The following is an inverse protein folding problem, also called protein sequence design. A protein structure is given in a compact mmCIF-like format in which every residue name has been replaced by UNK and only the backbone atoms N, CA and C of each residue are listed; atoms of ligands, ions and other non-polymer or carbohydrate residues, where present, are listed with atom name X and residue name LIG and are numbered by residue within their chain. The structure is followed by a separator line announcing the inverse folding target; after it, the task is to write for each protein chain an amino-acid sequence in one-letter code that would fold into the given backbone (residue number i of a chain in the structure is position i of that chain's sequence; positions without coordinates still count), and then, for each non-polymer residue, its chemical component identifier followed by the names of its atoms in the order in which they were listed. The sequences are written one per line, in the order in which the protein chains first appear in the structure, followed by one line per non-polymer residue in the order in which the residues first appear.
data_IF_279373908866
#
_entry.id   IF_279373908866
#
_cell.length_a   1.000
_cell.length_b   1.000
_cell.length_c   1.000
_cell.angle_alpha   90.00
_cell.angle_beta   90.00
_cell.angle_gamma   90.00
#
_symmetry.space_group_name_H-M   'P 1'
#
loop_
_entity.id
_entity.type
_entity.pdbx_description
1 polymer ?
#
# COMPACT_ATOMS: atom_id res chain seq x y z
N UNK A 1 23.49 10.73 5.15
CA UNK A 1 23.53 10.19 3.43
C UNK A 1 22.41 8.72 3.70
N UNK A 2 21.11 8.34 3.60
CA UNK A 2 20.43 7.64 3.58
C UNK A 2 21.09 6.50 2.67
N UNK A 3 21.65 5.34 2.84
CA UNK A 3 22.69 4.19 2.14
C UNK A 3 21.38 3.62 1.82
N UNK A 4 19.75 3.73 2.49
CA UNK A 4 18.93 2.79 2.12
C UNK A 4 17.74 3.38 1.29
N UNK A 5 18.14 1.98 0.32
CA UNK A 5 16.85 2.25 -1.37
C UNK A 5 15.59 1.99 -0.51
N UNK A 6 15.03 2.66 -1.59
CA UNK A 6 12.81 2.11 -1.08
C UNK A 6 12.75 0.48 -1.17
N UNK A 7 13.47 -0.11 -1.74
CA UNK A 7 13.85 -1.29 -1.66
C UNK A 7 13.90 -2.29 -0.83
N UNK A 8 15.17 -1.79 0.03
CA UNK A 8 15.63 -2.17 1.23
C UNK A 8 14.70 -1.91 2.45
N UNK A 9 14.06 -0.93 2.17
CA UNK A 9 12.80 -0.50 3.14
C UNK A 9 11.54 -1.84 2.95
N UNK A 10 10.86 -1.70 2.27
CA UNK A 10 10.34 -2.64 1.59
C UNK A 10 10.63 -4.40 1.87
N UNK A 11 11.86 -4.50 1.70
CA UNK A 11 12.23 -6.36 2.36
C UNK A 11 12.32 -6.11 3.72
N UNK A 12 12.96 -5.35 4.27
CA UNK A 12 12.91 -5.15 5.84
C UNK A 12 11.94 -5.58 6.30
N UNK A 13 10.85 -4.84 5.89
CA UNK A 13 9.14 -4.50 6.72
C UNK A 13 8.31 -5.98 6.20
N UNK A 14 8.76 -6.40 4.86
CA UNK A 14 8.12 -7.56 4.65
C UNK A 14 8.76 -8.90 5.54
N UNK A 15 10.13 -9.02 5.59
CA UNK A 15 10.64 -9.71 6.68
C UNK A 15 10.49 -9.66 8.08
N UNK A 16 10.62 -8.43 8.18
CA UNK A 16 10.33 -8.48 9.96
C UNK A 16 8.56 -9.44 10.01
N UNK A 17 7.75 -8.45 9.39
CA UNK A 17 6.46 -8.67 9.52
C UNK A 17 5.85 -10.14 9.81
N UNK A 18 6.61 -11.09 8.35
CA UNK A 18 6.74 -12.56 8.37
C UNK A 18 7.56 -13.22 9.92
N UNK A 19 8.67 -12.72 9.99
CA UNK A 19 9.26 -13.38 11.13
C UNK A 19 8.44 -13.36 12.60
N UNK A 20 7.45 -12.51 12.31
CA UNK A 20 6.66 -12.40 13.52
C UNK A 20 5.42 -12.94 13.40
N UNK A 21 4.83 -13.19 11.86
CA UNK A 21 3.37 -13.27 11.58
C UNK A 21 3.19 -14.63 11.77
N UNK A 22 4.35 -15.26 11.09
CA UNK A 22 4.65 -16.80 10.58
C UNK A 22 4.39 -17.76 11.87
N UNK A 23 5.66 -17.58 13.03
CA UNK A 23 5.45 -18.61 14.10
C UNK A 23 3.91 -18.40 15.16
N UNK A 24 2.84 -17.22 14.67
CA UNK A 24 2.01 -16.74 15.45
C UNK A 24 0.76 -17.76 14.61
N UNK A 25 0.85 -17.75 13.73
CA UNK A 25 -0.34 -18.25 12.75
C UNK A 25 0.06 -19.59 12.70
N UNK A 26 0.98 -20.10 12.72
CA UNK A 26 1.28 -21.63 13.41
C UNK A 26 1.39 -21.85 14.66
N UNK A 27 1.41 -21.36 15.72
CA UNK A 27 0.70 -21.64 16.77
C UNK A 27 -1.28 -21.63 16.66
N UNK A 28 -1.36 -20.70 16.43
CA UNK A 28 -3.28 -20.61 15.98
C UNK A 28 -3.34 -21.78 15.52
N UNK A 29 -2.59 -22.68 14.90
CA UNK A 29 -3.25 -23.56 13.45
C UNK A 29 -3.88 -23.12 12.20
N UNK A 30 -3.79 -21.88 11.89
CA UNK A 30 -4.21 -21.29 10.97
C UNK A 30 -3.81 -21.06 9.57
N UNK A 31 -1.99 -21.81 9.43
CA UNK A 31 -1.08 -22.00 8.21
C UNK A 31 -2.09 -22.39 6.93
N UNK A 32 -2.89 -23.10 6.85
CA UNK A 32 -4.03 -23.89 6.29
C UNK A 32 -4.64 -22.78 5.37
N UNK A 33 -5.45 -21.64 6.16
CA UNK A 33 -6.26 -20.60 5.82
C UNK A 33 -5.13 -19.34 4.69
N UNK A 34 -3.98 -19.39 4.78
CA UNK A 34 -3.10 -19.16 4.42
C UNK A 34 -2.87 -19.29 3.17
N UNK A 35 -3.19 -20.24 2.65
CA UNK A 35 -3.22 -20.77 0.94
C UNK A 35 -4.34 -20.65 0.39
N UNK A 36 -5.26 -19.95 1.20
CA UNK A 36 -6.66 -19.63 0.51
C UNK A 36 -6.33 -18.69 -1.01
N UNK A 37 -6.62 -18.83 -2.28
CA UNK A 37 -6.20 -18.14 -3.58
C UNK A 37 -6.64 -16.65 -3.43
N UNK A 38 -7.83 -16.31 -2.40
CA UNK A 38 -8.10 -15.61 -2.23
C UNK A 38 -7.32 -14.19 -1.33
N UNK A 39 -6.63 -14.69 -0.51
CA UNK A 39 -5.93 -14.55 0.20
C UNK A 39 -4.26 -14.23 -0.35
N UNK A 40 -4.50 -14.77 -1.43
CA UNK A 40 -3.32 -14.59 -2.04
C UNK A 40 -3.36 -13.66 -2.94
N UNK A 41 -4.71 -13.18 -4.14
CA UNK A 41 -5.02 -12.34 -4.76
C UNK A 41 -4.87 -10.87 -3.85
N UNK A 42 -4.98 -11.02 -2.78
CA UNK A 42 -4.89 -9.80 -1.68
C UNK A 42 -4.34 -9.39 -1.65
N UNK A 43 -3.20 -10.43 -1.10
CA UNK A 43 -1.58 -10.17 -1.08
C UNK A 43 -1.01 -9.76 -2.52
N UNK A 44 -1.05 -9.83 -3.36
CA UNK A 44 -0.63 -9.72 -4.81
C UNK A 44 -1.01 -8.14 -4.68
N UNK A 45 -2.27 -7.69 -4.85
CA UNK A 45 -3.50 -6.38 -5.12
C UNK A 45 -2.89 -5.33 -3.57
N UNK A 46 -2.73 -5.33 -2.26
CA UNK A 46 -3.04 -4.70 -1.36
C UNK A 46 -1.67 -4.62 -0.83
N UNK A 47 -0.64 -5.69 -1.15
CA UNK A 47 0.13 -6.33 -0.63
C UNK A 47 1.72 -5.56 -1.69
N UNK A 48 2.23 -6.56 -2.30
CA UNK A 48 3.11 -6.17 -3.63
C UNK A 48 2.53 -5.17 -4.46
N UNK A 49 1.44 -4.69 -5.04
CA UNK A 49 1.35 -4.11 -6.37
C UNK A 49 0.99 -2.72 -5.20
N UNK A 50 0.44 -2.76 -4.34
CA UNK A 50 0.31 -1.25 -3.32
C UNK A 50 1.35 -0.59 -2.81
N UNK A 51 2.75 -1.57 -2.56
CA UNK A 51 3.79 -1.29 -2.42
C UNK A 51 4.73 -0.74 -3.51
N UNK A 52 5.02 -1.68 -4.27
CA UNK A 52 5.92 -1.37 -5.46
C UNK A 52 4.96 -0.05 -6.07
N UNK A 53 4.07 0.72 -6.39
CA UNK A 53 3.65 1.63 -6.81
C UNK A 53 3.77 2.60 -5.82
N UNK A 54 3.52 2.57 -4.85
CA UNK A 54 3.66 3.85 -3.26
C UNK A 54 5.45 4.05 -3.45
N UNK A 55 6.25 2.96 -3.51
CA UNK A 55 7.83 3.51 -3.80
C UNK A 55 8.15 3.91 -5.09
N UNK A 56 7.36 3.30 -6.49
CA UNK A 56 7.76 4.70 -7.34
C UNK A 56 7.52 5.40 -7.14
N UNK A 57 6.27 5.56 -6.77
CA UNK A 57 6.01 7.14 -6.86
C UNK A 57 6.85 7.76 -5.68
N UNK A 58 7.51 7.59 -5.01
CA UNK A 58 8.10 8.46 -4.03
C UNK A 58 10.16 8.40 -4.57
N UNK A 59 10.11 7.66 -5.52
CA UNK A 59 11.06 7.72 -6.71
C UNK A 59 10.81 9.08 -7.48
N UNK A 60 9.78 9.25 -8.21
CA UNK A 60 9.65 9.96 -9.41
C UNK A 60 8.74 11.47 -8.85
N UNK A 61 8.11 11.78 -7.71
CA UNK A 61 7.34 12.62 -7.05
C UNK A 61 7.93 12.52 -5.85
N UNK A 62 7.67 14.44 -5.32
CA UNK A 62 7.99 14.52 -3.95
C UNK A 62 7.20 14.31 -2.52
N UNK A 63 7.00 13.81 -1.79
CA UNK A 63 6.19 12.91 -0.71
C UNK A 63 4.87 14.55 -0.34
N UNK A 64 5.40 14.92 -0.60
CA UNK A 64 3.49 16.17 -0.76
C UNK A 64 2.81 15.61 -1.77
N UNK A 65 2.84 15.41 -2.84
CA UNK A 65 2.28 15.06 -4.05
C UNK A 65 1.55 13.24 -3.52
N UNK A 66 2.35 12.58 -2.49
CA UNK A 66 1.65 11.33 -2.06
C UNK A 66 0.44 11.57 -1.19
N UNK A 67 0.29 12.97 -0.60
CA UNK A 67 -1.04 13.35 0.35
C UNK A 67 -2.01 13.51 -0.47
N UNK A 68 -2.29 14.14 -1.63
CA UNK A 68 -2.68 14.43 -2.92
C UNK A 68 -3.32 12.66 -3.20
N UNK A 69 -2.43 12.40 -4.04
CA UNK A 69 -2.75 11.25 -5.12
C UNK A 69 -2.81 9.84 -4.54
N UNK A 70 -2.00 9.22 -3.30
CA UNK A 70 -2.31 8.30 -2.32
C UNK A 70 -3.35 8.39 -2.05
N UNK A 71 -3.06 9.16 -0.87
CA UNK A 71 -4.03 9.27 0.53
C UNK A 71 -5.14 10.33 0.05
N UNK A 72 -5.35 11.20 -0.62
CA UNK A 72 -6.62 12.05 -0.89
C UNK A 72 -7.84 11.52 -1.45
N UNK A 73 -6.86 10.50 -3.02
CA UNK A 73 -8.15 9.39 -3.56
C UNK A 73 -8.58 8.45 -3.12
N UNK A 74 -8.07 8.03 -2.26
CA UNK A 74 -8.30 6.72 -1.29
C UNK A 74 -9.76 6.50 -1.12
N UNK A 75 -10.50 7.75 -0.63
CA UNK A 75 -11.69 7.90 -0.44
C UNK A 75 -12.23 7.76 -1.86
N UNK A 76 -12.31 7.85 -3.12
CA UNK A 76 -12.63 7.99 -4.09
C UNK A 76 -12.69 6.23 -4.29
N UNK A 77 -11.31 5.77 -4.52
CA UNK A 77 -11.02 4.65 -4.88
C UNK A 77 -11.88 3.35 -4.05
N UNK A 78 -12.07 3.17 -2.54
CA UNK A 78 -12.88 3.21 -2.06
C UNK A 78 -14.28 3.09 -1.96
N UNK A 79 -15.52 4.25 -2.76
CA UNK A 79 -16.18 4.41 -2.60
C UNK A 79 -16.69 3.42 -3.92
N UNK A 80 -16.01 3.72 -5.12
CA UNK A 80 -15.87 3.02 -6.76
C UNK A 80 -15.55 1.64 -6.48
N UNK A 81 -15.00 1.62 -5.70
CA UNK A 81 -14.89 -0.49 -5.77
C UNK A 81 -15.45 -0.98 -4.68
N UNK A 82 -16.33 -0.12 -3.35
CA UNK A 82 -17.71 -0.44 -3.06
C UNK A 82 -18.56 -0.76 -3.72
N UNK A 83 -18.93 0.09 -4.87
CA UNK A 83 -20.08 0.31 -5.42
C UNK A 83 -19.97 -0.76 -6.80
N UNK A 84 -18.35 -1.06 -6.96
CA UNK A 84 -18.48 -2.20 -8.20
C UNK A 84 -18.57 -3.17 -7.72
N UNK A 85 -17.63 -3.74 -6.03
CA UNK A 85 -16.87 -4.87 -6.22
C UNK A 85 -18.57 -5.32 -5.26
N UNK A 86 -19.56 -4.58 -4.28
CA UNK A 86 -19.83 -4.77 -2.97
C UNK A 86 -21.65 -4.61 -3.59
N UNK A 87 -21.62 -3.59 -4.58
CA UNK A 87 -23.29 -3.06 -5.19
C UNK A 87 -23.96 -2.09 -4.15
N UNK A 88 -23.01 -1.80 -3.20
CA UNK A 88 -23.91 -0.38 -2.47
C UNK A 88 -23.93 0.69 -3.22
N UNK A 89 -25.17 1.18 -3.26
CA UNK A 89 -25.23 2.83 -3.73
C UNK A 89 -24.97 3.60 -3.31
N UNK A 90 -24.10 4.72 -3.71
CA UNK A 90 -23.91 6.17 -3.80
C UNK A 90 -24.63 6.33 -2.89
N UNK A 91 -24.94 6.63 -1.93
CA UNK A 91 -25.64 7.54 -0.76
C UNK A 91 -25.64 8.73 -0.71
N UNK A 92 -26.44 9.52 -0.25
CA UNK A 92 -26.26 11.25 -0.40
C UNK A 92 -25.17 11.82 0.44
N UNK A 93 -25.06 11.02 1.67
CA UNK A 93 -23.54 11.10 2.67
C UNK A 93 -22.97 11.04 2.10
N UNK A 94 -22.05 9.55 1.15
CA UNK A 94 -21.10 9.75 0.21
C UNK A 94 -20.57 10.72 -0.53
N UNK A 95 -21.86 10.83 -1.19
CA UNK A 95 -21.66 12.10 -2.29
C UNK A 95 -21.09 13.17 -1.77
N UNK A 96 -21.70 13.85 -0.77
CA UNK A 96 -21.47 14.92 0.17
C UNK A 96 -20.26 14.65 0.53
N UNK A 97 -19.53 13.67 1.28
CA UNK A 97 -18.38 13.71 1.77
C UNK A 97 -17.35 13.38 0.80
N UNK A 98 -17.31 13.00 -0.46
CA UNK A 98 -16.19 12.88 -1.37
C UNK A 98 -16.34 14.31 -2.43
N UNK A 99 -17.52 15.24 -2.28
CA UNK A 99 -16.99 16.45 -2.62
C UNK A 99 -16.53 17.42 -1.58
N UNK A 100 -16.17 16.94 -0.46
CA UNK A 100 -15.75 18.14 0.59
C UNK A 100 -14.21 17.76 0.50
N UNK A 101 -14.20 16.21 0.36
CA UNK A 101 -12.82 15.71 -0.02
C UNK A 101 -12.00 16.11 -1.17
N UNK A 102 -12.94 16.31 -2.50
CA UNK A 102 -12.70 16.71 -3.79
C UNK A 102 -12.15 18.49 -3.43
N UNK A 103 -12.84 19.02 -2.62
CA UNK A 103 -12.81 20.64 -2.72
C UNK A 103 -11.22 20.92 -1.12
N UNK A 104 -11.02 20.33 -0.63
CA UNK A 104 -10.31 20.29 0.23
C UNK A 104 -9.05 19.79 -0.56
N UNK A 105 -8.81 19.00 -1.73
CA UNK A 105 -7.65 18.34 -2.62
C UNK A 105 -7.25 19.73 -3.35
N UNK A 106 -8.68 20.18 -4.44
CA UNK A 106 -8.35 21.28 -4.98
C UNK A 106 -7.79 22.61 -4.50
N UNK A 107 -8.32 23.10 -3.53
CA UNK A 107 -7.58 24.17 -2.66
C UNK A 107 -5.76 23.95 -2.49
N UNK A 108 -5.41 22.54 -2.17
CA UNK A 108 -4.43 21.70 -1.57
C UNK A 108 -3.74 22.11 -2.86
N UNK A 109 -3.92 21.35 -3.89
CA UNK A 109 -3.59 21.73 -5.22
C UNK A 109 -3.23 23.23 -5.86
N UNK A 110 -4.43 23.81 -5.49
CA UNK A 110 -4.27 25.79 -5.81
C UNK A 110 -3.26 26.25 -5.29
N UNK A 111 -3.11 25.82 -3.65
CA UNK A 111 -2.21 26.52 -2.82
C UNK A 111 -0.53 25.98 -3.36
N UNK A 112 -0.35 24.96 -3.80
CA UNK A 112 0.93 24.39 -4.60
C UNK A 112 1.31 24.74 -5.72
N UNK A 113 0.19 24.92 -6.63
CA UNK A 113 0.38 26.09 -8.21
C UNK A 113 0.58 27.43 -7.68
N UNK A 114 0.01 27.94 -6.66
CA UNK A 114 0.45 29.15 -6.56
C UNK A 114 1.98 29.51 -5.85
N UNK A 115 2.30 28.54 -5.11
CA UNK A 115 3.63 28.43 -4.95
C UNK A 115 4.50 28.02 -5.53
N UNK A 116 4.34 27.41 -6.58
CA UNK A 116 5.20 27.08 -7.44
C UNK A 116 5.51 25.79 -7.49
N UNK A 117 5.35 25.28 -6.38
CA UNK A 117 5.77 23.92 -5.99
C UNK A 117 5.34 22.66 -6.65
N UNK A 118 3.96 22.83 -7.38
CA UNK A 118 3.38 21.89 -8.33
C UNK A 118 3.48 21.58 -9.82
N UNK A 119 4.08 20.49 -9.82
CA UNK A 119 4.63 19.73 -11.36
C UNK A 119 3.85 18.15 -11.59
N UNK A 120 3.10 17.75 -11.99
CA UNK A 120 2.83 16.96 -12.23
C UNK A 120 3.86 15.74 -12.93
N UNK A 121 3.93 14.91 -12.01
CA UNK A 121 5.49 13.58 -12.38
C UNK A 121 4.43 12.49 -12.78
N UNK A 122 5.11 11.40 -13.64
CA UNK A 122 5.24 10.21 -13.64
C UNK A 122 4.70 9.60 -12.10
N UNK A 123 5.59 10.11 -11.21
CA UNK A 123 5.20 9.40 -9.44
C UNK A 123 3.64 9.36 -9.06
N UNK A 124 2.79 10.73 -10.01
CA UNK A 124 1.59 11.13 -9.39
C UNK A 124 0.58 10.10 -9.77
N UNK A 125 0.96 9.79 -11.25
CA UNK A 125 0.10 8.34 -11.62
C UNK A 125 0.67 6.81 -10.84
N UNK A 126 1.61 6.94 -10.36
CA UNK A 126 2.16 5.75 -9.31
C UNK A 126 1.20 5.70 -7.99
N UNK A 127 1.05 6.84 -7.42
CA UNK A 127 0.28 6.98 -6.22
C UNK A 127 -1.05 6.77 -6.59
N UNK A 128 -1.73 7.25 -7.84
CA UNK A 128 -3.23 7.03 -7.90
C UNK A 128 -3.17 5.66 -8.04
N UNK A 129 -2.04 4.78 -8.87
CA UNK A 129 -2.47 3.02 -9.26
C UNK A 129 -2.25 2.36 -7.71
N UNK A 130 -1.31 3.04 -6.75
CA UNK A 130 -1.59 2.28 -5.47
C UNK A 130 -2.22 2.85 -4.71
N UNK A 131 -3.28 3.74 -4.42
CA UNK A 131 -4.77 4.03 -4.47
C UNK A 131 -5.65 3.33 -4.75
N UNK A 132 -5.38 2.97 -5.94
CA UNK A 132 -6.73 2.48 -6.34
C UNK A 132 -6.68 0.80 -6.05
N UNK A 133 -5.19 0.44 -6.22
CA UNK A 133 -5.20 -1.38 -5.51
C UNK A 133 -6.01 -1.40 -3.54
N UNK A 134 -5.48 -0.26 -3.29
CA UNK A 134 -5.89 -0.12 -1.73
C UNK A 134 -7.21 -0.48 -1.81
N UNK A 135 -8.11 0.82 -2.00
CA UNK A 135 -9.72 0.56 -2.44
C UNK A 135 -9.91 -0.82 -2.75
N UNK A 136 -9.89 -1.12 -3.92
CA UNK A 136 -10.07 -2.14 -4.28
C UNK A 136 -9.76 -3.69 -3.38
N UNK A 137 -8.06 -3.68 -3.02
CA UNK A 137 -7.84 -4.91 -1.43
C UNK A 137 -9.22 -5.04 -0.48
N UNK A 138 -9.84 -3.36 -0.23
CA UNK A 138 -10.33 -3.09 1.03
C UNK A 138 -11.64 -3.94 1.01
N UNK A 139 -12.38 -3.27 -0.80
CA UNK A 139 -13.33 -3.81 -1.09
C UNK A 139 -13.82 -5.38 -1.11
N UNK A 140 -12.49 -6.05 -1.89
CA UNK A 140 -12.51 -7.65 -1.88
C UNK A 140 -12.64 -8.32 -0.50
N UNK A 141 -11.63 -7.47 0.45
CA UNK A 141 -11.40 -7.89 1.64
C UNK A 141 -12.87 -7.93 2.45
N UNK A 142 -13.54 -6.82 2.45
CA UNK A 142 -15.16 -6.69 2.86
C UNK A 142 -16.19 -7.86 2.08
N UNK A 143 -15.64 -8.15 1.09
CA UNK A 143 -17.25 -9.03 0.28
C UNK A 143 -16.91 -10.69 0.99
N UNK A 144 -15.54 -10.76 1.08
CA UNK A 144 -15.02 -12.12 1.35
C UNK A 144 -14.86 -12.29 2.99
N UNK A 145 -15.14 -11.49 3.63
CA UNK A 145 -15.48 -11.38 5.16
C UNK A 145 -14.31 -11.95 5.95
N UNK A 146 -12.76 -12.00 5.51
CA UNK A 146 -11.87 -12.39 6.15
C UNK A 146 -12.38 -11.92 7.44
N UNK A 147 -11.95 -12.52 9.05
CA UNK A 147 -10.94 -11.35 9.79
C UNK A 147 -9.96 -10.70 9.43
N UNK A 148 -9.79 -9.48 9.91
CA UNK A 148 -8.88 -8.17 9.68
C UNK A 148 -7.44 -8.85 9.87
N UNK A 149 -7.36 -9.49 10.94
CA UNK A 149 -6.15 -10.39 11.76
C UNK A 149 -5.42 -11.61 10.47
N UNK A 150 -6.42 -12.26 10.02
CA UNK A 150 -6.23 -13.47 8.72
C UNK A 150 -5.90 -12.86 7.95
N UNK A 151 -6.45 -11.93 7.61
CA UNK A 151 -5.96 -11.31 6.07
C UNK A 151 -5.01 -10.20 6.18
N UNK A 152 -4.54 -9.44 7.07
CA UNK A 152 -3.39 -9.05 7.50
C UNK A 152 -2.31 -9.83 7.51
N UNK A 153 -2.12 -10.83 8.08
CA UNK A 153 -1.32 -12.03 8.32
C UNK A 153 -0.90 -12.73 6.81
N UNK A 154 -1.75 -12.87 5.88
CA UNK A 154 -1.80 -13.77 4.73
C UNK A 154 -0.93 -12.28 3.73
N UNK A 155 -0.95 -11.53 3.87
CA UNK A 155 -0.90 -10.21 2.65
C UNK A 155 0.39 -9.93 3.44
N UNK A 156 1.15 -9.92 4.60
CA UNK A 156 2.34 -9.63 5.02
C UNK A 156 3.37 -11.09 4.69
N UNK A 157 2.98 -12.15 4.99
CA UNK A 157 3.35 -13.75 4.13
C UNK A 157 3.60 -13.47 3.09
N UNK A 158 2.55 -13.01 2.77
CA UNK A 158 2.75 -13.63 0.74
C UNK A 158 3.61 -12.80 0.02
N UNK A 159 3.59 -11.18 0.65
CA UNK A 159 4.47 -10.69 0.22
C UNK A 159 5.63 -10.48 0.38
N UNK A 160 6.03 -11.43 1.41
CA UNK A 160 7.37 -11.71 2.10
C UNK A 160 7.73 -12.81 1.33
N UNK A 161 7.01 -13.56 1.03
CA UNK A 161 7.53 -15.26 0.22
C UNK A 161 7.69 -14.60 -0.99
N UNK A 162 6.67 -13.61 -1.63
CA UNK A 162 7.35 -13.16 -3.09
C UNK A 162 8.22 -12.33 -3.06
N UNK A 163 8.41 -11.40 -2.76
CA UNK A 163 9.33 -9.76 -2.59
C UNK A 163 10.58 -10.65 -1.99
N UNK A 164 10.68 -11.27 -1.06
CA UNK A 164 12.50 -11.55 -1.05
C UNK A 164 12.95 -12.08 -1.81
N UNK A 165 12.46 -13.10 -2.42
CA UNK A 165 13.21 -13.99 -3.34
C UNK A 165 13.61 -12.98 -4.71
N UNK A 166 12.76 -11.57 -4.76
CA UNK A 166 13.14 -10.95 -5.76
C UNK A 166 14.06 -10.10 -6.04
N UNK A 167 13.58 -9.53 -4.23
CA UNK A 167 14.52 -8.69 -3.57
C UNK A 167 16.22 -9.15 -3.95
N UNK A 168 15.99 -10.72 -3.28
CA UNK A 168 17.63 -10.73 -3.16
C UNK A 168 18.46 -11.18 -4.20
N UNK A 169 17.91 -11.83 -5.37
CA UNK A 169 18.45 -12.02 -6.98
C UNK A 169 18.13 -10.80 -7.73
N UNK A 170 17.32 -9.79 -7.66
CA UNK A 170 17.23 -8.89 -8.90
C UNK A 170 17.31 -7.16 -8.48
N UNK A 171 17.01 -6.91 -7.10
CA UNK A 171 17.30 -5.01 -6.86
C UNK A 171 18.34 -5.31 -6.23
N UNK A 172 18.65 -3.61 -6.46
CA UNK A 172 20.05 -3.33 -5.83
C UNK A 172 19.61 -3.00 -4.42
N UNK A 173 21.06 -3.53 -3.94
CA UNK A 173 21.17 -3.69 -2.45
C UNK A 173 21.72 -2.67 -1.81
N UNK A 174 21.04 -1.76 -0.67
CA UNK A 174 21.74 -0.58 0.07
C UNK A 174 22.32 -1.13 1.50
N UNK A 175 21.80 -2.46 1.68
CA UNK A 175 22.19 -3.18 3.23
C UNK A 175 23.60 -3.38 3.51
N UNK A 176 24.27 -3.41 2.65
CA UNK A 176 25.91 -3.36 2.58
C UNK A 176 26.37 -2.10 3.81
N UNK A 177 26.12 -1.01 3.94
CA UNK A 177 26.51 0.06 4.14
C UNK A 177 25.24 0.83 5.29
N UNK A 178 24.77 -0.15 5.03
CA UNK A 178 23.64 -0.04 6.61
C UNK A 178 24.27 -0.50 8.39
N UNK A 179 23.88 0.91 8.95
CA UNK A 179 24.35 0.57 10.62
C UNK A 179 22.87 -0.56 10.94
N UNK A 180 23.31 -1.32 11.88
CA UNK A 180 22.44 -2.34 12.98
C UNK A 180 21.41 -1.23 13.37
N UNK A 181 21.81 -0.25 14.16
CA UNK A 181 20.44 0.73 14.91
C UNK A 181 19.49 1.68 13.48
N UNK A 182 19.83 1.63 11.95
CA UNK A 182 19.53 2.20 11.62
C UNK A 182 18.37 0.69 10.72
N UNK A 183 18.51 -0.23 10.79
CA UNK A 183 17.52 -1.22 10.48
C UNK A 183 16.81 -1.36 11.17
N UNK A 184 17.11 -1.43 13.04
CA UNK A 184 15.92 -1.45 13.76
C UNK A 184 14.97 -0.19 13.82
N UNK A 185 15.10 1.08 13.09
CA UNK A 185 14.32 1.83 12.92
C UNK A 185 13.65 2.02 12.22
N UNK A 186 13.84 1.01 10.99
CA UNK A 186 13.05 1.04 9.91
C UNK A 186 11.97 -0.22 9.60
N UNK A 187 12.41 -1.42 10.44
CA UNK A 187 11.78 -2.67 10.30
C UNK A 187 10.42 -2.12 11.63
#
# INVERSE_FOLDING_TARGET
TNSFTPWDVAGLRFAAAALVLIPIQWYRGQLGVLLDWRLFGLALVGGLAYANFAYLGFNYAPAAHAAIWLNGMLPFWMALAAFVVLKEPFTHDIKVSLLLIMLGLLAMIGFMWYENSFHLSIGDLFFLLASACWGFYSAYLKKWSFPPWTAMSAVAIWAAVLYLPIYVLFLPKGLADATWMQMIIQS
#
